data_IF_789607172351
#
_entry.id   IF_789607172351
#
_cell.length_a   1.000
_cell.length_b   1.000
_cell.length_c   1.000
_cell.angle_alpha   90.00
_cell.angle_beta   90.00
_cell.angle_gamma   90.00
#
_symmetry.space_group_name_H-M   'P 1'
#
loop_
_entity.id
_entity.type
_entity.pdbx_description
1 polymer ?
#
# COMPACT_ATOMS: atom_id res chain seq x y z
N UNK A 1 -46.91 10.76 -6.85
CA UNK A 1 -46.61 10.66 -8.18
C UNK A 1 -44.81 11.05 -8.21
N UNK A 2 -44.24 10.03 -8.21
CA UNK A 2 -42.77 10.11 -8.21
C UNK A 2 -42.20 8.95 -9.12
N UNK A 3 -41.52 8.80 -10.26
CA UNK A 3 -41.36 8.34 -11.73
C UNK A 3 -40.28 8.75 -11.60
N UNK A 4 -38.62 8.18 -11.80
CA UNK A 4 -37.42 8.39 -12.40
C UNK A 4 -36.37 8.47 -10.95
N UNK A 5 -36.18 7.79 -10.31
CA UNK A 5 -34.81 7.28 -9.63
C UNK A 5 -34.14 5.91 -10.29
N UNK A 6 -33.87 5.63 -11.25
CA UNK A 6 -33.43 4.46 -11.73
C UNK A 6 -32.57 4.55 -13.16
N UNK A 7 -31.55 5.62 -13.78
CA UNK A 7 -31.10 5.52 -14.68
C UNK A 7 -29.98 4.64 -14.66
N UNK A 8 -30.08 3.33 -15.54
CA UNK A 8 -29.46 2.39 -15.20
C UNK A 8 -27.91 2.56 -14.99
N UNK A 9 -27.12 2.35 -13.67
CA UNK A 9 -25.72 2.57 -13.44
C UNK A 9 -25.42 1.06 -13.78
N UNK A 10 -24.48 0.70 -14.91
CA UNK A 10 -24.27 -0.50 -15.60
C UNK A 10 -23.21 -0.96 -14.96
N UNK A 11 -23.45 -1.67 -13.65
CA UNK A 11 -22.52 -1.97 -12.49
C UNK A 11 -22.77 -3.42 -12.23
N UNK A 12 -21.77 -4.57 -13.11
CA UNK A 12 -21.54 -6.16 -12.41
C UNK A 12 -20.54 -5.56 -10.73
N UNK A 13 -21.68 -6.00 -10.35
CA UNK A 13 -21.06 -6.83 -8.70
C UNK A 13 -20.76 -8.05 -9.29
N UNK A 14 -19.37 -8.28 -8.74
CA UNK A 14 -19.09 -9.78 -8.84
C UNK A 14 -18.38 -10.35 -7.69
N UNK A 15 -18.85 -11.23 -6.84
CA UNK A 15 -18.86 -12.03 -5.65
C UNK A 15 -17.75 -13.43 -5.86
N UNK A 16 -16.09 -12.78 -5.00
CA UNK A 16 -15.28 -13.73 -5.53
C UNK A 16 -15.21 -14.19 -4.07
N UNK A 17 -14.81 -15.40 -3.73
CA UNK A 17 -14.26 -16.41 -2.46
C UNK A 17 -12.84 -15.91 -2.36
N UNK A 18 -12.35 -14.76 -1.07
CA UNK A 18 -10.95 -14.91 -0.86
C UNK A 18 -10.87 -15.86 0.08
N UNK A 19 -9.72 -17.03 -0.14
CA UNK A 19 -8.95 -18.06 0.59
C UNK A 19 -8.86 -17.96 1.71
N UNK A 20 -7.73 -16.77 1.67
CA UNK A 20 -7.28 -16.70 3.05
C UNK A 20 -7.42 -15.19 3.73
N UNK A 21 -8.78 -14.68 3.37
CA UNK A 21 -9.50 -13.58 4.34
C UNK A 21 -10.92 -14.63 4.67
N UNK A 22 -10.87 -15.52 3.87
CA UNK A 22 -12.41 -16.56 4.46
C UNK A 22 -13.43 -16.58 4.08
N UNK A 23 -13.69 -15.83 2.96
CA UNK A 23 -15.11 -14.72 2.64
C UNK A 23 -15.25 -14.28 1.06
N UNK A 24 -16.04 -13.86 0.87
CA UNK A 24 -16.57 -13.47 -0.26
C UNK A 24 -16.08 -11.79 -0.05
N UNK A 25 -15.36 -11.48 -1.02
CA UNK A 25 -15.14 -10.02 -1.55
C UNK A 25 -16.34 -9.69 -2.68
N UNK A 26 -16.99 -8.73 -2.53
CA UNK A 26 -17.23 -7.80 -3.59
C UNK A 26 -16.78 -6.80 -4.49
N UNK A 27 -16.85 -7.20 -5.77
CA UNK A 27 -15.42 -6.37 -6.52
C UNK A 27 -17.27 -5.61 -7.69
N UNK A 28 -16.78 -4.01 -7.68
CA UNK A 28 -17.92 -3.71 -8.46
C UNK A 28 -16.86 -3.27 -9.50
N UNK A 29 -17.23 -4.03 -11.19
CA UNK A 29 -17.14 -3.39 -12.58
C UNK A 29 -17.25 -1.83 -12.36
N UNK A 30 -16.70 -1.18 -13.26
CA UNK A 30 -16.88 -0.06 -13.55
C UNK A 30 -17.35 0.00 -14.91
N UNK A 31 -18.53 0.78 -15.27
CA UNK A 31 -18.65 0.67 -17.14
C UNK A 31 -17.61 1.45 -17.63
N UNK A 32 -17.30 0.94 -18.72
CA UNK A 32 -16.22 1.85 -19.40
C UNK A 32 -14.25 1.72 -19.49
N UNK A 33 -14.20 0.65 -18.89
CA UNK A 33 -12.77 -0.06 -19.09
C UNK A 33 -12.59 -0.66 -19.56
N UNK A 34 -12.66 -0.38 -21.09
CA UNK A 34 -12.56 -1.60 -21.82
C UNK A 34 -10.71 -1.85 -21.36
N UNK A 35 -10.52 -3.06 -20.96
CA UNK A 35 -9.00 -3.36 -20.91
C UNK A 35 -8.83 -4.36 -21.77
N UNK A 36 -8.00 -3.54 -22.75
CA UNK A 36 -7.31 -4.56 -24.21
C UNK A 36 -6.55 -5.26 -23.73
N UNK A 37 -6.92 -6.17 -24.70
CA UNK A 37 -6.35 -7.87 -24.81
C UNK A 37 -4.99 -7.32 -25.14
N UNK A 38 -4.00 -7.42 -24.43
CA UNK A 38 -2.46 -7.95 -24.78
C UNK A 38 -1.78 -7.84 -23.68
N UNK A 39 -0.33 -8.19 -23.44
CA UNK A 39 0.52 -8.39 -22.79
C UNK A 39 1.04 -6.60 -22.40
N UNK A 40 0.85 -5.61 -23.56
CA UNK A 40 1.04 -4.13 -23.11
C UNK A 40 0.07 -3.84 -22.57
N UNK A 41 -1.15 -4.78 -22.50
CA UNK A 41 -2.05 -3.62 -21.52
C UNK A 41 -2.03 -4.14 -20.22
N UNK A 42 -1.30 -5.32 -20.06
CA UNK A 42 -1.13 -5.33 -18.55
C UNK A 42 0.09 -4.34 -18.01
N UNK A 43 0.75 -4.32 -19.02
CA UNK A 43 2.20 -3.31 -18.62
C UNK A 43 1.71 -1.82 -18.94
N UNK A 44 0.32 -1.50 -19.18
CA UNK A 44 -0.24 -0.44 -19.47
C UNK A 44 -1.36 -0.25 -17.96
N UNK A 45 -1.89 -1.40 -17.73
CA UNK A 45 -2.38 -1.42 -16.62
C UNK A 45 -1.83 -1.02 -15.34
N UNK A 46 -0.44 -1.92 -14.80
CA UNK A 46 0.06 -2.10 -14.21
C UNK A 46 0.87 -0.48 -13.98
N UNK A 47 1.19 0.17 -15.84
CA UNK A 47 2.11 1.11 -15.77
C UNK A 47 1.20 2.16 -15.36
N UNK A 48 -0.38 2.47 -15.72
CA UNK A 48 -1.18 3.11 -15.25
C UNK A 48 -1.36 3.38 -14.12
N UNK A 49 -1.96 2.32 -13.40
CA UNK A 49 -1.84 1.95 -11.93
C UNK A 49 -0.81 2.33 -11.11
N UNK A 50 0.83 2.20 -11.24
CA UNK A 50 1.78 2.18 -10.89
C UNK A 50 2.11 3.75 -10.98
N UNK A 51 1.74 4.53 -12.09
CA UNK A 51 1.37 5.80 -12.23
C UNK A 51 0.52 6.47 -11.98
N UNK A 52 -1.08 5.89 -11.51
CA UNK A 52 -2.43 6.54 -10.54
C UNK A 52 -1.53 6.82 -9.08
N UNK A 53 -0.72 5.50 -8.79
CA UNK A 53 -0.43 5.63 -7.45
C UNK A 53 0.45 6.92 -7.13
N UNK A 54 1.24 6.95 -7.86
CA UNK A 54 2.04 8.35 -8.19
C UNK A 54 1.00 9.72 -8.28
N UNK A 55 0.15 9.65 -8.81
CA UNK A 55 -0.30 10.79 -8.58
C UNK A 55 0.05 11.48 -10.32
N UNK A 56 0.65 10.56 -11.17
CA UNK A 56 1.12 11.12 -12.30
C UNK A 56 0.40 11.37 -13.31
N UNK A 57 -0.69 10.70 -13.97
CA UNK A 57 -1.77 10.58 -14.56
C UNK A 57 -2.74 11.47 -14.43
N UNK A 58 -3.09 12.02 -14.93
CA UNK A 58 -4.60 13.13 -14.98
C UNK A 58 -5.92 12.65 -15.04
N UNK A 59 -6.60 11.70 -13.71
CA UNK A 59 -7.45 11.64 -13.88
C UNK A 59 -8.96 11.76 -13.90
N UNK A 60 -9.92 11.22 -14.66
CA UNK A 60 -11.22 12.65 -14.40
C UNK A 60 -11.46 12.11 -12.97
N UNK A 61 -12.45 13.12 -13.29
CA UNK A 61 -13.27 12.92 -11.54
C UNK A 61 -14.11 11.85 -11.25
N UNK A 62 -14.61 10.91 -12.10
CA UNK A 62 -15.53 10.03 -11.93
C UNK A 62 -14.41 8.57 -11.57
N UNK A 63 -13.33 8.44 -12.16
CA UNK A 63 -11.99 7.81 -12.13
C UNK A 63 -11.23 7.71 -10.64
N UNK A 64 -11.31 9.06 -10.73
CA UNK A 64 -10.96 9.81 -9.18
C UNK A 64 -11.75 8.98 -7.97
N UNK A 65 -12.92 9.05 -8.26
CA UNK A 65 -13.80 9.19 -7.20
C UNK A 65 -14.25 7.19 -7.14
N UNK A 66 -13.89 6.93 -8.17
CA UNK A 66 -13.86 5.04 -8.27
C UNK A 66 -12.68 4.92 -7.43
N UNK A 67 -11.55 5.22 -7.34
CA UNK A 67 -10.24 4.96 -6.98
C UNK A 67 -10.76 5.36 -5.55
N UNK A 68 -11.15 6.25 -5.00
CA UNK A 68 -11.14 6.27 -3.78
C UNK A 68 -12.37 5.39 -2.97
N UNK A 69 -13.58 5.11 -3.81
CA UNK A 69 -14.77 4.08 -3.38
C UNK A 69 -13.34 2.79 -2.89
N UNK A 70 -12.72 2.33 -3.89
CA UNK A 70 -12.11 1.08 -3.42
C UNK A 70 -10.74 0.89 -2.80
N UNK A 71 -10.14 2.31 -2.40
CA UNK A 71 -9.27 2.49 -1.66
C UNK A 71 -9.62 2.50 -0.08
N UNK A 72 -10.73 2.93 0.39
CA UNK A 72 -11.75 3.42 1.24
C UNK A 72 -11.98 2.01 1.88
N UNK A 73 -12.88 1.18 1.26
CA UNK A 73 -13.75 -0.15 1.12
C UNK A 73 -12.40 -1.29 1.31
N UNK A 74 -11.48 -0.87 0.25
CA UNK A 74 -10.38 -1.91 1.00
C UNK A 74 -9.36 -1.88 2.15
N UNK A 75 -9.53 -0.54 2.37
CA UNK A 75 -8.76 -0.18 3.51
C UNK A 75 -9.56 -0.32 4.98
N UNK A 76 -10.59 -0.03 5.16
CA UNK A 76 -11.91 -0.32 6.28
C UNK A 76 -12.01 -2.47 6.13
N UNK A 77 -12.22 -2.80 5.29
CA UNK A 77 -11.82 -4.38 5.57
C UNK A 77 -10.46 -4.95 5.93
N UNK A 78 -9.94 -4.24 5.59
CA UNK A 78 -8.09 -4.45 6.41
C UNK A 78 -7.96 -4.04 8.02
N UNK A 79 -8.86 -2.73 8.21
CA UNK A 79 -8.75 -2.63 9.46
C UNK A 79 -9.76 -3.48 10.67
N UNK A 80 -10.74 -3.82 9.73
CA UNK A 80 -11.60 -4.98 10.28
C UNK A 80 -10.98 -6.02 10.58
N UNK A 81 -10.44 -6.35 9.54
CA UNK A 81 -9.79 -8.03 9.51
C UNK A 81 -8.51 -7.50 10.60
N UNK A 82 -8.31 -6.55 11.46
CA UNK A 82 -7.03 -6.55 11.95
C UNK A 82 -5.62 -6.78 11.88
N UNK A 83 -5.55 -6.13 10.25
CA UNK A 83 -4.40 -6.22 9.29
C UNK A 83 -3.46 -5.03 8.96
N UNK A 84 -4.44 -3.55 9.34
CA UNK A 84 -4.18 -2.35 9.00
C UNK A 84 -4.20 -1.53 10.14
N UNK A 85 -3.56 -0.49 10.58
CA UNK A 85 -3.46 0.19 11.50
C UNK A 85 -4.47 1.43 11.44
N UNK A 86 -5.48 1.17 12.64
CA UNK A 86 -6.47 2.67 12.61
C UNK A 86 -5.74 3.78 11.78
N UNK A 87 -4.36 4.30 12.67
CA UNK A 87 -4.21 5.51 12.13
C UNK A 87 -3.64 5.40 10.81
N UNK A 88 -3.48 4.28 9.71
CA UNK A 88 -2.92 4.46 8.75
C UNK A 88 -3.95 4.71 8.02
N UNK A 89 -4.74 3.52 8.34
CA UNK A 89 -6.33 4.02 7.67
C UNK A 89 -6.92 5.55 7.80
N UNK A 90 -6.62 6.01 8.48
CA UNK A 90 -7.44 7.43 8.64
C UNK A 90 -6.42 8.20 7.91
N UNK A 91 -5.10 8.09 7.70
CA UNK A 91 -4.10 8.85 7.04
C UNK A 91 -4.42 8.80 5.15
N UNK A 92 -4.60 7.44 4.88
CA UNK A 92 -4.91 6.81 3.63
C UNK A 92 -6.18 7.76 2.77
N UNK A 93 -7.10 7.34 4.09
CA UNK A 93 -8.42 8.20 3.58
C UNK A 93 -8.52 10.28 2.79
N UNK A 94 -7.29 10.28 4.00
CA UNK A 94 -7.20 12.11 4.06
C UNK A 94 -6.02 12.30 3.02
N UNK A 95 -6.05 11.36 1.95
CA UNK A 95 -4.70 11.96 1.14
C UNK A 95 -5.27 11.41 -0.42
N UNK A 96 -4.74 11.86 -1.16
CA UNK A 96 -5.25 11.73 -2.79
C UNK A 96 -4.24 10.54 -3.45
N UNK A 97 -3.22 9.86 -2.82
CA UNK A 97 -2.25 8.76 -2.56
C UNK A 97 -2.34 7.54 -2.18
N UNK A 98 -1.48 6.11 -2.36
CA UNK A 98 -0.78 5.72 -1.62
C UNK A 98 0.51 5.61 -1.07
N UNK A 99 0.74 5.49 -0.10
CA UNK A 99 1.72 5.28 0.26
C UNK A 99 2.63 3.92 0.24
N UNK A 100 3.67 3.91 -0.67
CA UNK A 100 4.57 3.04 -0.80
C UNK A 100 5.88 3.63 -0.68
N UNK A 101 7.01 2.45 -1.03
CA UNK A 101 8.12 2.98 -1.15
C UNK A 101 8.08 3.47 -2.90
N UNK A 102 8.74 4.20 -2.77
CA UNK A 102 9.11 5.22 -4.18
C UNK A 102 10.13 5.00 -4.50
N UNK A 103 11.07 4.10 -4.67
CA UNK A 103 12.54 3.47 -5.11
C UNK A 103 12.57 4.66 -6.46
N UNK A 104 13.03 5.73 -5.30
CA UNK A 104 13.44 6.61 -6.40
C UNK A 104 12.95 7.37 -7.82
N UNK A 105 11.19 6.84 -8.04
CA UNK A 105 10.17 7.17 -8.93
C UNK A 105 9.48 8.74 -9.09
N UNK A 106 9.80 9.34 -8.08
CA UNK A 106 9.70 10.49 -7.18
C UNK A 106 10.82 11.53 -7.44
N UNK A 107 10.59 12.97 -7.14
CA UNK A 107 11.47 14.12 -7.14
C UNK A 107 11.70 14.39 -5.83
N UNK A 108 12.94 14.80 -4.94
CA UNK A 108 13.12 14.99 -3.81
C UNK A 108 11.80 16.46 -3.17
N UNK A 109 11.27 16.64 -3.80
CA UNK A 109 10.44 17.51 -3.13
C UNK A 109 9.28 16.53 -3.17
N UNK A 110 8.62 15.80 -4.41
CA UNK A 110 7.38 15.48 -4.13
C UNK A 110 7.28 14.48 -2.97
N UNK A 111 8.43 13.82 -2.98
CA UNK A 111 8.80 12.99 -1.72
C UNK A 111 8.67 13.74 -0.30
N UNK A 112 9.48 14.69 -0.38
CA UNK A 112 8.94 15.56 0.92
C UNK A 112 7.03 15.92 1.30
N UNK A 113 6.86 16.44 0.04
CA UNK A 113 5.30 16.69 0.26
C UNK A 113 4.71 15.93 0.49
N UNK A 114 4.72 14.59 0.05
CA UNK A 114 4.00 13.62 0.38
C UNK A 114 3.72 13.38 1.79
N UNK A 115 5.17 12.58 2.52
CA UNK A 115 5.82 12.60 3.38
C UNK A 115 5.28 13.47 4.68
N UNK A 116 4.90 14.99 3.92
CA UNK A 116 3.91 16.14 5.36
C UNK A 116 2.79 15.94 4.69
N UNK A 117 1.97 15.76 4.02
CA UNK A 117 0.69 15.31 3.98
C UNK A 117 0.27 14.07 4.95
N UNK A 118 1.05 13.03 4.37
CA UNK A 118 0.69 12.02 5.33
C UNK A 118 0.77 12.24 6.78
N UNK A 119 2.05 12.44 7.18
CA UNK A 119 2.50 12.71 8.62
C UNK A 119 1.57 13.95 9.30
N UNK A 120 1.01 14.63 8.42
CA UNK A 120 0.17 15.78 9.21
C UNK A 120 -1.30 14.51 9.28
N UNK A 121 -1.79 14.07 8.52
CA UNK A 121 -2.74 13.40 8.89
C UNK A 121 -2.93 12.37 9.52
N UNK A 122 -1.64 11.80 10.04
CA UNK A 122 -1.37 10.89 11.11
C UNK A 122 -1.49 11.49 12.86
N UNK A 123 -0.81 12.99 12.67
CA UNK A 123 -1.06 13.77 13.82
C UNK A 123 -2.26 14.78 13.99
N UNK A 124 -3.02 14.72 13.22
CA UNK A 124 -4.62 14.59 13.10
C UNK A 124 -5.13 13.68 13.88
N UNK A 125 -4.82 12.57 13.89
CA UNK A 125 -5.43 11.15 13.83
C UNK A 125 -4.86 11.17 15.35
N UNK A 126 -3.75 11.53 15.89
CA UNK A 126 -3.06 11.43 17.50
C UNK A 126 -3.83 12.72 18.41
N UNK A 127 -3.90 13.78 17.44
CA UNK A 127 -4.27 14.60 18.43
C UNK A 127 -6.06 14.90 18.62
N UNK A 128 -7.01 13.94 18.18
CA UNK A 128 -8.05 13.55 18.13
C UNK A 128 -8.28 12.50 19.30
N UNK A 129 -7.45 12.28 19.46
CA UNK A 129 -7.36 11.30 21.12
C UNK A 129 -8.19 10.12 21.20
N UNK A 130 -8.63 9.40 20.00
CA UNK A 130 -9.62 8.38 19.78
C UNK A 130 -8.96 7.04 20.21
N UNK A 131 -7.78 7.38 20.12
CA UNK A 131 -6.71 5.83 20.03
C UNK A 131 -5.95 5.86 21.53
N UNK A 132 -6.22 4.77 22.19
CA UNK A 132 -5.42 4.45 23.63
C UNK A 132 -4.26 4.78 23.51
N UNK A 133 -3.47 3.80 22.52
CA UNK A 133 -2.09 3.84 22.28
C UNK A 133 -1.39 5.38 22.64
N UNK A 134 -0.16 5.30 23.23
CA UNK A 134 0.70 6.32 23.25
C UNK A 134 1.06 6.57 22.16
N UNK A 135 1.29 8.09 21.87
CA UNK A 135 1.58 8.65 20.73
C UNK A 135 2.64 8.29 19.71
N UNK A 136 3.64 8.03 20.77
CA UNK A 136 4.85 7.25 19.88
C UNK A 136 4.62 6.12 19.32
N UNK A 137 3.59 5.03 19.77
CA UNK A 137 3.71 3.70 19.19
C UNK A 137 3.02 4.17 18.00
N UNK A 138 1.79 4.97 17.66
CA UNK A 138 0.93 5.26 16.25
C UNK A 138 1.92 5.79 15.85
N UNK A 139 3.11 6.56 16.19
CA UNK A 139 3.92 7.15 15.08
C UNK A 139 4.72 6.32 14.47
N UNK A 140 5.13 5.74 15.18
CA UNK A 140 6.10 4.20 14.79
C UNK A 140 5.58 3.31 13.98
N UNK A 141 4.54 2.79 14.04
CA UNK A 141 3.55 1.81 12.91
C UNK A 141 2.83 2.95 11.83
N UNK A 142 2.72 4.13 11.85
CA UNK A 142 2.11 4.95 10.84
C UNK A 142 2.85 5.58 10.27
N UNK A 143 3.68 6.72 10.51
CA UNK A 143 4.81 7.81 10.20
C UNK A 143 5.31 7.22 8.76
N UNK A 144 5.80 8.29 8.34
CA UNK A 144 7.06 7.87 6.69
C UNK A 144 7.57 8.56 6.79
N UNK A 145 8.90 8.16 5.90
CA UNK A 145 9.62 8.96 5.80
C UNK A 145 9.96 9.26 4.24
N UNK A 146 11.08 9.96 3.56
CA UNK A 146 10.96 10.96 2.47
C UNK A 146 11.58 9.61 1.02
N UNK A 147 11.16 8.25 2.08
CA UNK A 147 11.80 7.39 0.47
C UNK A 147 9.85 6.37 0.53
N UNK A 148 9.17 7.22 1.50
CA UNK A 148 7.64 6.61 1.60
C UNK A 148 7.46 5.17 2.19
N UNK A 149 8.66 4.92 3.08
CA UNK A 149 8.69 3.45 3.65
C UNK A 149 8.18 4.55 5.59
N UNK A 150 8.71 3.56 6.32
CA UNK A 150 8.62 3.82 7.26
C UNK A 150 9.25 5.13 8.03
N UNK A 151 8.96 6.11 8.69
CA UNK A 151 9.52 6.81 9.08
C UNK A 151 10.87 6.68 10.48
N UNK A 152 10.30 5.54 11.07
CA UNK A 152 11.20 4.23 11.79
C UNK A 152 11.35 3.18 11.56
N UNK A 153 12.72 3.15 11.21
CA UNK A 153 13.22 1.87 10.51
C UNK A 153 13.73 0.79 11.67
N UNK A 154 13.34 -0.54 11.09
CA UNK A 154 13.42 -1.60 11.63
C UNK A 154 14.91 -1.91 11.19
N UNK A 155 15.43 -2.79 12.77
CA UNK A 155 16.62 -3.76 12.12
C UNK A 155 15.89 -5.08 11.05
N UNK A 156 16.31 -5.76 10.14
CA UNK A 156 15.72 -6.86 9.52
C UNK A 156 15.41 -8.19 10.41
N UNK A 157 16.94 -8.31 11.34
CA UNK A 157 17.04 -9.43 11.92
C UNK A 157 15.63 -9.48 13.05
N UNK A 158 14.71 -10.71 12.75
CA UNK A 158 13.70 -11.27 13.29
C UNK A 158 14.07 -10.61 14.81
N UNK A 159 14.83 -11.62 15.04
CA UNK A 159 15.05 -11.68 16.66
C UNK A 159 15.22 -10.33 17.40
N UNK A 160 16.16 -9.42 16.58
CA UNK A 160 16.90 -8.00 17.25
C UNK A 160 15.75 -7.15 17.91
N UNK A 161 15.01 -6.99 16.92
CA UNK A 161 13.66 -5.76 17.52
C UNK A 161 13.86 -4.56 17.50
N UNK A 162 15.02 -3.89 17.37
CA UNK A 162 15.51 -2.50 17.27
C UNK A 162 14.98 -2.08 16.29
N UNK A 163 14.26 -0.89 16.64
CA UNK A 163 13.93 0.53 15.60
C UNK A 163 14.85 1.66 16.15
N UNK A 164 15.16 2.09 15.07
CA UNK A 164 16.31 3.19 15.32
C UNK A 164 15.04 4.64 14.50
N UNK A 165 14.73 5.49 15.70
CA UNK A 165 13.94 6.60 15.85
C UNK A 165 12.91 7.14 16.76
N UNK A 166 13.42 5.81 17.60
CA UNK A 166 13.25 5.68 19.34
C UNK A 166 14.19 5.67 20.02
N UNK A 167 14.08 6.38 21.74
CA UNK A 167 15.41 6.65 22.09
C UNK A 167 15.69 5.23 23.06
N UNK A 168 16.60 4.42 22.32
CA UNK A 168 17.94 4.17 22.73
C UNK A 168 18.89 4.99 22.96
N UNK A 169 19.06 5.84 23.64
CA UNK A 169 20.39 6.99 24.40
C UNK A 169 20.90 6.96 22.89
N UNK A 170 20.89 8.03 22.08
CA UNK A 170 21.08 8.24 20.62
C UNK A 170 22.49 8.50 20.16
N UNK A 171 23.66 8.29 20.96
CA UNK A 171 25.12 8.41 20.35
C UNK A 171 25.33 7.06 20.25
N UNK A 172 24.65 6.01 20.36
CA UNK A 172 25.59 5.14 19.26
C UNK A 172 24.64 3.65 18.27
N UNK A 173 23.70 4.38 17.73
CA UNK A 173 22.75 2.92 17.11
C UNK A 173 22.26 3.47 16.10
N UNK A 174 23.12 3.86 14.96
CA UNK A 174 22.55 4.10 13.43
C UNK A 174 22.36 2.83 12.68
N UNK A 175 21.10 2.85 12.67
CA UNK A 175 21.09 1.20 10.78
C UNK A 175 22.01 1.59 9.99
N UNK A 176 22.81 0.31 9.92
CA UNK A 176 23.56 0.26 8.64
C UNK A 176 22.50 -0.69 7.42
N UNK A 177 22.77 0.20 6.05
CA UNK A 177 22.47 -0.26 5.10
C UNK A 177 22.89 -1.80 4.50
N UNK A 178 22.72 -3.27 4.45
CA UNK A 178 23.14 -3.45 3.39
C UNK A 178 23.86 -3.23 2.20
N UNK A 179 24.89 -3.17 2.21
CA UNK A 179 26.02 -3.00 1.48
C UNK A 179 25.84 -3.19 -0.38
N UNK A 180 24.98 -4.38 -0.58
CA UNK A 180 24.76 -5.18 -2.05
C UNK A 180 23.38 -4.13 -2.27
N UNK A 181 22.30 -4.25 -1.37
CA UNK A 181 20.97 -3.81 -1.86
C UNK A 181 20.57 -2.65 -1.65
N UNK A 182 21.20 -2.12 -0.66
CA UNK A 182 20.99 -0.90 -0.08
C UNK A 182 19.79 -0.73 0.26
N UNK A 183 18.51 -1.50 0.27
CA UNK A 183 17.26 -1.51 1.01
C UNK A 183 17.26 -2.33 2.18
N UNK A 184 18.25 -3.14 2.84
CA UNK A 184 17.82 -3.60 3.89
C UNK A 184 18.42 -2.75 4.91
N UNK A 185 17.87 -3.00 6.14
CA UNK A 185 18.84 -2.32 7.17
C UNK A 185 18.90 -3.40 8.26
N UNK A 186 20.30 -3.33 9.39
CA UNK A 186 20.59 -3.54 10.84
C UNK A 186 21.16 -2.92 11.59
N UNK A 187 21.21 -2.89 12.70
CA UNK A 187 21.97 -2.11 13.90
C UNK A 187 23.22 -2.93 13.95
N UNK A 188 24.03 -3.66 13.44
CA UNK A 188 25.12 -4.55 13.21
C UNK A 188 25.12 -5.11 12.23
N UNK A 189 26.84 -5.71 12.05
CA UNK A 189 27.18 -6.42 11.11
C UNK A 189 26.49 -8.14 11.50
N UNK A 190 26.80 -7.98 12.75
CA UNK A 190 26.44 -9.58 13.07
C UNK A 190 24.99 -9.86 12.64
N UNK A 191 23.82 -8.88 12.97
CA UNK A 191 22.30 -8.87 12.62
C UNK A 191 22.53 -9.14 11.63
N UNK A 192 23.27 -8.83 11.02
CA UNK A 192 23.26 -8.89 9.03
C UNK A 192 23.82 -9.88 8.70
N UNK A 193 24.94 -10.91 9.29
CA UNK A 193 25.24 -12.25 9.22
C UNK A 193 24.31 -13.23 9.30
N UNK A 194 23.25 -12.89 10.56
CA UNK A 194 22.40 -13.90 11.36
C UNK A 194 20.90 -13.95 10.24
N UNK A 195 20.39 -12.92 9.45
CA UNK A 195 19.58 -12.72 8.73
C UNK A 195 20.08 -13.15 7.16
N UNK A 196 21.38 -12.86 7.04
CA UNK A 196 22.18 -13.25 5.72
C UNK A 196 21.58 -14.68 4.54
N UNK A 197 21.33 -15.53 5.97
CA UNK A 197 20.45 -16.74 5.04
C UNK A 197 19.18 -16.52 4.01
N UNK A 198 18.36 -16.18 5.05
CA UNK A 198 17.19 -15.52 4.85
C UNK A 198 17.30 -14.06 3.53
N UNK A 199 18.02 -13.05 4.07
CA UNK A 199 18.18 -12.07 2.88
C UNK A 199 18.70 -12.21 1.68
N UNK A 200 19.71 -13.32 1.64
CA UNK A 200 20.74 -13.47 0.75
C UNK A 200 20.04 -13.75 -0.89
N UNK A 201 18.51 -14.78 -0.27
CA UNK A 201 17.44 -14.91 -1.77
C UNK A 201 17.18 -14.08 -2.28
N UNK A 202 16.70 -12.70 -1.56
CA UNK A 202 16.00 -11.30 -2.26
C UNK A 202 17.07 -10.44 -2.31
N UNK A 203 18.20 -10.28 -1.71
CA UNK A 203 18.77 -9.32 -1.19
C UNK A 203 19.27 -8.70 -2.71
N UNK A 204 19.27 -9.31 -4.13
CA UNK A 204 19.23 -8.67 -5.10
C UNK A 204 18.80 -8.73 -6.50
N UNK A 205 17.42 -9.23 -5.85
CA UNK A 205 15.87 -9.92 -6.53
C UNK A 205 15.45 -8.58 -7.44
N UNK A 206 14.43 -9.10 -8.08
CA UNK A 206 13.75 -7.93 -8.47
C UNK A 206 12.87 -7.34 -7.61
N UNK A 207 12.02 -8.11 -7.07
CA UNK A 207 10.93 -8.40 -6.36
C UNK A 207 11.62 -7.78 -4.80
N UNK A 208 12.78 -7.35 -4.19
CA UNK A 208 13.22 -7.15 -3.00
C UNK A 208 12.46 -5.63 -3.24
N UNK A 209 11.74 -5.08 -1.85
CA UNK A 209 11.72 -4.16 -1.65
C UNK A 209 12.30 -3.09 -0.59
N UNK A 210 11.98 -1.67 -0.51
CA UNK A 210 12.63 -1.14 0.79
C UNK A 210 11.19 -1.89 1.70
N UNK A 211 12.10 -1.36 2.95
CA UNK A 211 11.15 -1.85 4.21
C UNK A 211 9.57 -1.03 4.33
N UNK A 212 8.80 -1.88 4.79
CA UNK A 212 7.35 -1.33 4.28
C UNK A 212 7.11 -1.50 5.95
N UNK A 213 6.31 -0.59 6.27
CA UNK A 213 4.93 -0.71 7.23
C UNK A 213 4.21 -1.82 7.26
N UNK A 214 3.37 -2.37 8.40
CA UNK A 214 2.84 -3.56 7.93
C UNK A 214 1.32 -3.05 7.56
N UNK A 215 0.79 -2.13 7.53
CA UNK A 215 -0.49 -1.87 7.18
C UNK A 215 0.06 -1.52 5.48
N UNK A 216 1.07 -0.58 5.31
CA UNK A 216 1.79 -0.86 3.91
C UNK A 216 1.50 -2.03 3.18
N UNK A 217 2.21 -3.06 4.11
CA UNK A 217 2.55 -4.46 2.87
C UNK A 217 0.82 -5.00 2.91
N UNK A 218 0.47 -4.90 3.65
CA UNK A 218 -0.99 -5.61 3.61
C UNK A 218 -2.28 -5.08 2.41
N UNK A 219 -1.76 -3.63 2.48
CA UNK A 219 -2.18 -2.98 1.43
C UNK A 219 -2.12 -2.79 0.39
N UNK A 220 -0.66 -3.30 -0.02
CA UNK A 220 -0.54 -3.71 -1.24
C UNK A 220 0.00 -4.98 -1.51
N UNK A 221 -0.33 -5.71 -1.25
CA UNK A 221 -0.74 -7.35 -1.46
C UNK A 221 -2.32 -7.26 -1.48
N UNK A 222 -3.40 -6.77 -0.81
CA UNK A 222 -4.76 -6.27 -1.10
C UNK A 222 -5.10 -5.85 -2.73
N UNK A 223 -4.24 -5.02 -2.92
CA UNK A 223 -4.14 -4.05 -4.03
C UNK A 223 -3.49 -5.13 -5.31
N UNK A 224 -2.78 -5.61 -5.15
CA UNK A 224 -2.12 -6.67 -5.85
C UNK A 224 -3.12 -7.87 -6.61
N UNK A 225 -4.01 -8.38 -5.33
CA UNK A 225 -5.26 -9.64 -5.37
C UNK A 225 -6.29 -9.17 -6.00
N UNK A 226 -6.60 -8.29 -5.47
CA UNK A 226 -7.74 -6.58 -6.55
C UNK A 226 -7.45 -6.90 -8.12
N UNK A 227 -6.41 -6.68 -8.26
CA UNK A 227 -5.91 -6.38 -9.66
C UNK A 227 -5.90 -8.09 -10.48
N UNK A 228 -5.35 -9.01 -9.64
CA UNK A 228 -5.26 -10.53 -10.48
C UNK A 228 -6.51 -11.03 -10.55
N UNK A 229 -7.72 -10.80 -9.34
CA UNK A 229 -8.52 -11.30 -9.71
C UNK A 229 -9.87 -10.41 -10.67
N UNK A 230 -9.65 -9.09 -10.98
CA UNK A 230 -10.30 -8.37 -11.74
C UNK A 230 -9.49 -8.79 -13.18
N UNK A 231 -8.70 -9.65 -13.13
CA UNK A 231 -7.92 -10.02 -14.64
C UNK A 231 -8.66 -11.22 -14.89
N UNK A 232 -8.44 -12.18 -14.03
CA UNK A 232 -8.56 -13.84 -13.70
C UNK A 232 -10.77 -13.75 -14.44
N UNK A 233 -11.32 -12.73 -13.76
CA UNK A 233 -12.87 -12.53 -14.55
C UNK A 233 -12.95 -11.77 -15.81
N UNK A 234 -11.83 -10.79 -15.78
CA UNK A 234 -11.48 -10.13 -17.48
C UNK A 234 -11.49 -11.49 -18.34
N UNK A 235 -10.56 -12.45 -18.01
CA UNK A 235 -10.24 -13.27 -18.68
C UNK A 235 -11.15 -14.69 -18.92
N UNK A 236 -11.84 -14.89 -18.38
CA UNK A 236 -13.39 -15.86 -17.86
C UNK A 236 -14.69 -14.59 -19.19
N UNK A 237 -14.82 -13.85 -19.05
CA UNK A 237 -15.90 -13.16 -19.59
C UNK A 237 -15.42 -13.11 -21.04
N UNK A 238 -13.92 -13.54 -21.42
CA UNK A 238 -13.75 -12.97 -22.75
C UNK A 238 -13.72 -14.34 -23.46
N UNK A 239 -13.59 -15.39 -22.79
CA UNK A 239 -13.82 -16.94 -23.20
C UNK A 239 -15.30 -17.07 -23.57
N UNK A 240 -16.23 -16.93 -22.39
CA UNK A 240 -17.27 -17.10 -23.02
C UNK A 240 -17.79 -16.52 -23.63
N UNK A 241 -17.26 -14.92 -24.42
CA UNK A 241 -18.20 -14.12 -25.65
C UNK A 241 -17.28 -14.69 -26.42
N UNK A 242 -16.23 -15.40 -26.52
CA UNK A 242 -16.00 -16.34 -28.14
C UNK A 242 -16.66 -17.41 -28.34
N UNK A 243 -16.96 -18.07 -27.47
CA UNK A 243 -18.11 -19.35 -27.45
C UNK A 243 -19.44 -18.89 -28.18
#
# INVERSE_FOLDING_TARGET
MFRKCCQRRKFATVEVWDVQLRQIIILNELPGVVYPHCKEAQDAINTHMSRNFNGRVPMTLEQRDAWCRTRDCGADLLLKKGYADPAFVFALKEVEFAPKPWEKTLSKTECQTRADLWNAAVDRYIAAKTDPRPTKEIEVFSKLGLDGGPLFKRCENETCGIIVGFGVDSEFCELKRCGACKKTYYCSPECQKEDWKQHKKDCKGPEHTMQMLPSQEAYCDFMKRMISVSWELCREISEESKS
#
